data_IF_207718075862
#
_entry.id   IF_207718075862
#
_cell.length_a   1.000
_cell.length_b   1.000
_cell.length_c   1.000
_cell.angle_alpha   90.00
_cell.angle_beta   90.00
_cell.angle_gamma   90.00
#
_symmetry.space_group_name_H-M   'P 1'
#
loop_
_entity.id
_entity.type
_entity.pdbx_description
1 polymer ?
#
# COMPACT_ATOMS: atom_id res chain seq x y z
N UNK A 1 -39.66 15.38 -24.90
CA UNK A 1 -39.04 15.79 -23.52
C UNK A 1 -38.71 17.27 -23.34
N UNK A 2 -39.08 17.58 -21.83
CA UNK A 2 -39.34 19.45 -21.76
C UNK A 2 -38.18 19.74 -21.93
N UNK A 3 -38.02 20.90 -22.18
CA UNK A 3 -36.99 22.13 -22.17
C UNK A 3 -36.30 22.54 -20.56
N UNK A 4 -35.75 21.25 -19.84
CA UNK A 4 -35.81 21.43 -18.71
C UNK A 4 -33.93 21.96 -18.58
N UNK A 5 -33.45 22.32 -17.68
CA UNK A 5 -32.01 22.23 -17.44
C UNK A 5 -31.42 21.05 -17.15
N UNK A 6 -29.98 20.70 -17.50
CA UNK A 6 -29.43 19.55 -17.83
C UNK A 6 -29.44 18.69 -16.73
N UNK A 7 -29.57 19.43 -15.26
CA UNK A 7 -29.56 18.38 -14.23
C UNK A 7 -30.58 17.84 -13.95
N UNK A 8 -31.53 18.62 -13.99
CA UNK A 8 -33.40 18.43 -13.50
C UNK A 8 -33.26 17.18 -14.74
N UNK A 9 -33.11 17.25 -16.10
CA UNK A 9 -33.12 16.47 -17.13
C UNK A 9 -32.51 14.97 -16.62
N UNK A 10 -31.02 15.01 -16.10
CA UNK A 10 -30.70 14.53 -15.79
C UNK A 10 -31.30 13.27 -14.01
N UNK A 11 -31.63 13.90 -13.34
CA UNK A 11 -32.61 13.59 -12.35
C UNK A 11 -34.01 12.91 -12.59
N UNK A 12 -34.57 13.74 -13.93
CA UNK A 12 -35.92 12.89 -14.19
C UNK A 12 -35.26 12.06 -15.00
N UNK A 13 -34.87 11.81 -15.59
CA UNK A 13 -34.25 10.29 -16.60
C UNK A 13 -34.13 9.28 -15.84
N UNK A 14 -33.25 9.57 -14.61
CA UNK A 14 -32.58 8.31 -13.76
C UNK A 14 -34.02 8.12 -12.59
N UNK A 15 -34.30 9.20 -12.38
CA UNK A 15 -36.06 9.00 -11.85
C UNK A 15 -36.96 7.55 -12.61
N UNK A 16 -37.08 8.40 -13.83
CA UNK A 16 -37.81 7.02 -14.59
C UNK A 16 -37.38 5.96 -15.01
N UNK A 17 -36.16 5.61 -14.62
CA UNK A 17 -35.41 4.61 -15.24
C UNK A 17 -34.51 3.45 -14.63
N UNK A 18 -35.01 4.15 -12.94
CA UNK A 18 -34.58 2.91 -11.94
C UNK A 18 -33.25 3.43 -11.95
N UNK A 19 -32.23 4.05 -12.44
CA UNK A 19 -31.27 4.57 -12.32
C UNK A 19 -30.66 5.92 -11.16
N UNK A 20 -29.56 5.77 -10.99
CA UNK A 20 -28.29 6.58 -10.15
C UNK A 20 -27.35 7.34 -10.95
N UNK A 21 -26.74 8.23 -10.46
CA UNK A 21 -25.51 9.19 -11.01
C UNK A 21 -24.60 9.71 -9.99
N UNK A 22 -23.09 9.68 -10.47
CA UNK A 22 -22.40 9.94 -9.49
C UNK A 22 -21.34 10.84 -10.21
N UNK A 23 -20.75 11.51 -10.27
CA UNK A 23 -19.63 12.69 -11.07
C UNK A 23 -18.65 12.93 -9.65
N UNK A 24 -16.98 12.30 -10.57
CA UNK A 24 -16.23 12.51 -9.71
C UNK A 24 -15.31 13.53 -10.14
N UNK A 25 -15.91 14.63 -10.89
CA UNK A 25 -15.45 15.76 -11.15
C UNK A 25 -14.86 15.38 -12.34
N UNK A 26 -14.19 14.11 -13.57
CA UNK A 26 -13.86 13.96 -14.20
C UNK A 26 -15.34 13.60 -15.34
N UNK A 27 -15.75 12.49 -14.89
CA UNK A 27 -16.37 11.01 -15.22
C UNK A 27 -18.07 11.09 -14.65
N UNK A 28 -18.97 11.13 -15.18
CA UNK A 28 -20.31 10.98 -14.99
C UNK A 28 -20.66 9.27 -15.23
N UNK A 29 -21.09 8.71 -14.13
CA UNK A 29 -21.21 7.31 -13.67
C UNK A 29 -23.08 7.29 -13.77
N UNK A 30 -23.22 6.09 -14.89
CA UNK A 30 -24.68 6.48 -14.76
C UNK A 30 -24.69 4.47 -13.82
N UNK A 31 -25.40 4.02 -13.00
CA UNK A 31 -25.78 2.45 -12.87
C UNK A 31 -27.17 2.71 -12.62
N UNK A 32 -27.65 1.55 -12.45
CA UNK A 32 -28.79 0.73 -11.78
C UNK A 32 -29.07 1.62 -10.30
N UNK A 33 -30.24 1.74 -9.93
CA UNK A 33 -30.81 2.31 -8.31
C UNK A 33 -30.01 1.01 -7.48
N UNK A 34 -30.75 -0.32 -8.10
CA UNK A 34 -29.98 -1.79 -7.29
C UNK A 34 -28.67 -1.95 -7.16
N UNK A 35 -27.57 -1.38 -7.74
CA UNK A 35 -26.43 -1.62 -7.45
C UNK A 35 -26.19 -0.46 -6.40
N UNK A 36 -26.56 0.24 -5.89
CA UNK A 36 -26.35 0.91 -4.80
C UNK A 36 -25.77 -0.22 -3.81
N UNK A 37 -24.50 0.21 -3.02
CA UNK A 37 -24.18 -0.42 -1.96
C UNK A 37 -23.84 0.35 -0.96
N UNK A 38 -24.10 -0.70 -0.05
CA UNK A 38 -23.82 -0.41 1.90
C UNK A 38 -22.36 -0.79 2.16
N UNK A 39 -21.51 -0.39 2.79
CA UNK A 39 -20.46 -0.95 3.14
C UNK A 39 -20.03 -0.51 4.77
N UNK A 40 -19.84 -1.56 5.53
CA UNK A 40 -18.78 -1.36 6.88
C UNK A 40 -16.78 -1.65 6.81
N UNK A 41 -16.66 -0.24 6.74
CA UNK A 41 -15.23 -0.57 6.61
C UNK A 41 -14.59 0.16 7.19
N UNK A 42 -13.23 -0.09 8.15
CA UNK A 42 -12.37 0.00 9.08
C UNK A 42 -11.21 0.80 8.82
N UNK A 43 -11.22 1.87 9.64
CA UNK A 43 -10.68 3.16 9.40
C UNK A 43 -9.17 3.22 9.56
N UNK A 44 -8.95 1.98 10.46
CA UNK A 44 -7.44 2.10 11.48
C UNK A 44 -6.22 2.03 10.53
N UNK A 45 -5.18 2.81 10.41
CA UNK A 45 -4.70 4.12 11.50
C UNK A 45 -5.79 5.71 11.34
N UNK A 46 -6.46 5.19 10.40
CA UNK A 46 -6.82 6.71 10.03
C UNK A 46 -8.20 7.02 11.05
N UNK A 47 -8.01 8.63 10.57
CA UNK A 47 -9.07 9.03 11.89
C UNK A 47 -10.23 9.77 10.79
N UNK A 48 -11.45 9.38 11.33
CA UNK A 48 -12.53 9.89 10.09
C UNK A 48 -12.42 11.29 9.73
N UNK A 49 -12.24 12.14 10.22
CA UNK A 49 -12.19 13.28 9.88
C UNK A 49 -11.15 13.77 8.99
N UNK A 50 -9.65 12.92 9.06
CA UNK A 50 -9.05 12.81 8.07
C UNK A 50 -9.41 12.43 6.69
N UNK A 51 -10.00 11.20 6.95
CA UNK A 51 -10.81 10.47 5.07
C UNK A 51 -11.87 11.32 4.88
N UNK A 52 -12.58 12.15 5.59
CA UNK A 52 -13.21 12.91 5.20
C UNK A 52 -12.82 14.45 4.40
N UNK A 53 -11.67 14.81 5.09
CA UNK A 53 -11.02 15.90 4.91
C UNK A 53 -10.24 15.71 2.98
N UNK A 54 -9.54 14.49 3.21
CA UNK A 54 -9.25 13.82 1.75
C UNK A 54 -10.43 13.25 0.94
N UNK A 55 -11.69 12.79 0.87
CA UNK A 55 -13.06 12.95 0.11
C UNK A 55 -13.13 14.10 -0.02
N UNK A 56 -13.17 14.88 0.62
CA UNK A 56 -13.69 16.45 0.04
C UNK A 56 -12.61 17.39 -1.17
N UNK A 57 -11.95 17.05 -0.23
CA UNK A 57 -10.22 17.69 -1.60
C UNK A 57 -10.25 16.67 -2.90
N UNK A 58 -10.56 15.71 -3.01
CA UNK A 58 -10.56 14.90 -3.64
C UNK A 58 -11.97 15.46 -4.82
N UNK A 59 -13.10 15.87 -4.18
CA UNK A 59 -14.62 16.58 -4.59
C UNK A 59 -14.96 15.06 -4.86
N UNK A 60 -14.98 14.05 -4.05
CA UNK A 60 -15.49 12.49 -3.83
C UNK A 60 -16.38 12.64 -2.91
N UNK A 61 -16.67 13.68 -2.55
CA UNK A 61 -18.16 13.61 -1.49
C UNK A 61 -19.09 14.18 -2.36
N UNK A 62 -20.37 13.64 -1.81
CA UNK A 62 -21.51 13.55 -2.58
C UNK A 62 -22.50 14.03 -1.29
N UNK A 63 -23.53 14.87 -1.37
CA UNK A 63 -24.43 14.96 -0.16
C UNK A 63 -25.36 14.12 -0.28
N UNK A 64 -26.06 13.46 -1.71
CA UNK A 64 -26.76 12.62 -2.05
C UNK A 64 -25.94 11.23 -1.09
N UNK A 65 -25.20 10.90 -0.76
CA UNK A 65 -24.35 9.45 -0.65
C UNK A 65 -23.96 9.56 1.19
N UNK A 66 -23.69 8.70 1.57
CA UNK A 66 -23.69 8.42 3.25
C UNK A 66 -22.00 8.25 3.17
N UNK A 67 -21.31 8.60 3.88
CA UNK A 67 -20.06 8.53 4.57
C UNK A 67 -20.09 9.02 5.91
N UNK A 68 -20.36 8.15 6.59
CA UNK A 68 -20.55 8.29 8.35
C UNK A 68 -20.10 7.37 8.85
N UNK A 69 -19.52 7.62 10.78
CA UNK A 69 -19.30 6.89 11.97
C UNK A 69 -20.25 5.74 11.58
N UNK A 70 -19.95 4.20 12.18
CA UNK A 70 -20.58 3.69 12.24
C UNK A 70 -20.05 3.05 14.00
N UNK A 71 -21.36 2.73 14.61
CA UNK A 71 -21.43 1.62 16.03
C UNK A 71 -20.29 1.00 15.85
N UNK A 72 -19.19 1.34 16.89
CA UNK A 72 -17.99 0.79 17.22
C UNK A 72 -16.59 1.57 16.75
N UNK A 73 -15.76 1.30 17.77
CA UNK A 73 -14.88 2.20 17.33
C UNK A 73 -14.10 2.01 15.85
N UNK A 74 -13.71 3.31 15.23
CA UNK A 74 -12.94 3.01 13.68
C UNK A 74 -13.69 2.37 12.57
N UNK A 75 -14.77 2.44 12.90
CA UNK A 75 -16.00 2.15 11.34
C UNK A 75 -16.46 2.66 11.17
N UNK A 76 -16.86 2.76 9.52
CA UNK A 76 -17.90 3.70 9.01
C UNK A 76 -18.43 3.46 8.22
N UNK A 77 -19.71 3.59 7.68
CA UNK A 77 -20.52 2.96 6.94
C UNK A 77 -20.64 4.04 5.44
N UNK A 78 -20.30 3.03 4.52
CA UNK A 78 -20.11 4.16 3.23
C UNK A 78 -21.20 3.68 2.08
N UNK A 79 -22.51 4.18 1.78
CA UNK A 79 -23.50 3.95 1.16
C UNK A 79 -23.86 4.53 -0.04
N UNK A 80 -23.96 4.22 -1.16
CA UNK A 80 -24.10 4.81 -2.66
C UNK A 80 -23.50 3.94 -3.66
N UNK A 81 -23.56 4.40 -5.09
CA UNK A 81 -23.02 3.91 -6.51
C UNK A 81 -21.77 3.31 -6.19
N UNK A 82 -22.19 2.28 -6.88
CA UNK A 82 -20.43 1.31 -6.85
C UNK A 82 -19.06 1.87 -7.25
N UNK A 83 -19.19 2.70 -7.87
CA UNK A 83 -18.20 3.33 -7.74
C UNK A 83 -17.58 4.96 -7.08
N UNK A 84 -18.35 5.30 -6.43
CA UNK A 84 -18.41 6.42 -4.90
C UNK A 84 -18.22 5.55 -3.76
N UNK A 85 -17.80 4.27 -3.71
CA UNK A 85 -17.82 3.57 -2.33
C UNK A 85 -16.92 3.10 -3.04
N UNK A 86 -16.20 2.38 -4.16
CA UNK A 86 -14.99 1.82 -4.32
C UNK A 86 -14.33 3.22 -4.10
N UNK A 87 -14.09 4.75 -4.64
CA UNK A 87 -13.32 5.72 -4.11
C UNK A 87 -12.91 5.79 -2.67
N UNK A 88 -13.95 5.92 -1.77
CA UNK A 88 -14.04 5.99 -0.21
C UNK A 88 -12.88 4.78 0.07
N UNK A 89 -13.39 3.62 -0.50
CA UNK A 89 -12.10 2.58 -0.21
C UNK A 89 -11.11 3.05 -0.69
N UNK A 90 -10.47 3.06 -1.92
CA UNK A 90 -9.38 3.43 -2.43
C UNK A 90 -8.71 4.56 -2.11
N UNK A 91 -9.51 6.09 -1.45
CA UNK A 91 -8.73 6.99 -0.65
C UNK A 91 -8.17 6.73 0.52
N UNK A 92 -8.92 5.49 1.48
CA UNK A 92 -8.78 5.34 2.43
C UNK A 92 -7.28 4.15 2.51
N UNK A 93 -7.36 3.90 1.69
CA UNK A 93 -6.11 2.52 1.17
C UNK A 93 -4.99 3.52 1.24
N UNK A 94 -4.85 4.22 0.33
CA UNK A 94 -4.41 5.22 -0.01
C UNK A 94 -3.40 5.87 1.41
N UNK A 95 -4.34 6.66 2.09
CA UNK A 95 -3.91 7.31 3.45
C UNK A 95 -3.32 6.27 4.11
N UNK A 96 -3.75 5.43 4.10
CA UNK A 96 -2.90 3.92 5.37
C UNK A 96 -1.78 3.73 4.47
N UNK A 97 -1.56 3.16 3.62
CA UNK A 97 -0.36 3.57 2.71
C UNK A 97 0.48 4.60 3.03
N UNK A 98 0.30 5.68 2.91
CA UNK A 98 0.96 6.91 3.12
C UNK A 98 1.13 6.96 4.55
N UNK A 99 0.37 6.75 5.61
CA UNK A 99 0.77 6.67 6.95
C UNK A 99 1.78 5.72 7.52
N UNK A 100 1.53 4.57 6.82
CA UNK A 100 2.75 3.11 7.11
C UNK A 100 4.14 3.49 6.21
N UNK A 101 4.40 4.32 5.60
CA UNK A 101 5.37 4.99 4.63
C UNK A 101 6.07 5.95 5.41
N UNK A 102 5.30 6.82 5.60
CA UNK A 102 5.81 7.67 7.18
C UNK A 102 6.52 7.03 7.90
N UNK A 103 6.14 6.13 8.47
CA UNK A 103 6.81 5.59 9.87
C UNK A 103 8.14 4.94 9.37
N UNK A 104 8.32 4.68 8.33
CA UNK A 104 9.18 3.44 8.08
C UNK A 104 10.76 4.33 7.69
N UNK A 105 10.86 5.66 7.47
CA UNK A 105 11.74 5.77 7.52
C UNK A 105 13.03 5.99 8.50
N UNK A 106 12.23 5.20 10.25
CA UNK A 106 13.42 5.22 10.81
C UNK A 106 13.93 3.90 11.14
N UNK A 107 13.58 2.52 10.27
CA UNK A 107 13.50 1.29 10.19
C UNK A 107 14.90 0.55 9.65
N UNK A 108 14.84 1.73 8.19
CA UNK A 108 16.00 1.19 7.26
C UNK A 108 17.32 1.82 7.64
N UNK A 109 17.33 2.93 8.40
CA UNK A 109 18.69 3.38 9.02
C UNK A 109 19.39 2.53 10.35
N UNK A 110 18.65 1.21 11.17
CA UNK A 110 19.13 0.97 12.02
C UNK A 110 19.23 -0.49 11.89
N UNK A 111 19.71 -1.28 10.53
CA UNK A 111 19.54 -2.58 11.12
C UNK A 111 20.50 -3.60 9.86
N UNK A 112 21.18 -2.18 9.16
CA UNK A 112 22.55 -3.06 7.96
C UNK A 112 23.91 -3.06 9.09
N UNK A 113 23.85 -4.29 9.84
CA UNK A 113 25.28 -4.92 9.93
C UNK A 113 25.62 -5.15 8.52
N UNK A 114 26.50 -3.90 8.10
CA UNK A 114 27.13 -4.02 7.07
C UNK A 114 28.68 -4.66 6.52
N UNK A 115 27.97 -5.90 6.72
CA UNK A 115 28.97 -7.26 6.34
C UNK A 115 30.05 -6.95 4.91
N UNK A 116 31.19 -6.21 5.10
CA UNK A 116 31.81 -6.14 3.54
C UNK A 116 33.04 -6.88 3.85
N UNK A 117 32.89 -8.17 3.03
CA UNK A 117 34.20 -9.03 2.63
C UNK A 117 34.84 -8.69 1.11
N UNK A 118 36.33 -8.04 2.10
CA UNK A 118 37.61 -7.83 1.14
C UNK A 118 38.29 -8.44 0.82
N UNK A 119 38.69 -9.20 -0.55
CA UNK A 119 39.56 -10.30 -0.47
C UNK A 119 40.42 -9.52 -1.53
N UNK A 120 41.57 -9.48 -1.19
CA UNK A 120 43.52 -9.47 -1.58
C UNK A 120 43.92 -10.55 -1.60
N UNK A 121 44.43 -11.06 -2.86
CA UNK A 121 44.97 -12.27 -2.63
C UNK A 121 44.55 -13.46 -2.02
N UNK A 122 45.56 -14.21 -1.10
CA UNK A 122 44.89 -16.10 -0.95
C UNK A 122 44.33 -15.08 0.51
N UNK A 123 43.83 -13.34 0.74
CA UNK A 123 43.29 -13.07 2.15
C UNK A 123 42.04 -12.63 1.90
N UNK A 124 40.93 -12.82 2.84
CA UNK A 124 39.80 -12.06 2.88
C UNK A 124 39.67 -11.42 4.15
N UNK A 125 39.28 -10.15 4.54
CA UNK A 125 39.20 -9.34 5.44
C UNK A 125 37.52 -9.16 5.48
N UNK A 126 37.00 -9.24 7.02
CA UNK A 126 35.43 -9.36 7.35
C UNK A 126 35.85 -7.86 7.83
N UNK A 127 34.81 -7.19 7.24
CA UNK A 127 34.63 -5.70 8.05
C UNK A 127 32.95 -5.64 8.30
N UNK A 128 33.23 -5.07 9.57
CA UNK A 128 31.24 -5.19 10.53
C UNK A 128 31.41 -4.23 11.06
N UNK A 129 30.49 -3.13 10.74
CA UNK A 129 30.10 -2.09 11.07
C UNK A 129 31.85 -0.88 10.84
N UNK A 130 32.56 -1.03 9.75
CA UNK A 130 33.53 -0.14 9.60
C UNK A 130 34.64 -0.69 10.39
N UNK A 131 34.49 -1.88 11.14
CA UNK A 131 35.88 -2.32 12.06
C UNK A 131 36.17 -3.52 10.99
N UNK A 132 37.51 -3.73 10.67
CA UNK A 132 38.16 -4.97 10.65
C UNK A 132 38.06 -6.26 11.32
N UNK A 133 37.41 -6.83 11.71
CA UNK A 133 37.25 -8.17 12.40
C UNK A 133 38.11 -9.38 11.05
N UNK A 134 39.64 -9.96 12.03
CA UNK A 134 40.79 -10.84 11.43
C UNK A 134 39.86 -12.06 11.06
N UNK A 135 39.79 -12.89 10.51
CA UNK A 135 38.81 -14.00 10.42
C UNK A 135 40.01 -14.98 10.86
N UNK A 136 40.17 -16.25 11.30
CA UNK A 136 40.48 -16.94 11.89
C UNK A 136 40.37 -17.99 10.98
N UNK A 137 42.03 -17.95 11.16
CA UNK A 137 42.65 -19.09 10.05
C UNK A 137 42.35 -20.14 9.79
N UNK A 138 41.80 -20.63 8.65
CA UNK A 138 41.12 -22.02 8.69
C UNK A 138 42.68 -22.63 8.44
N UNK A 139 43.11 -24.27 9.26
CA UNK A 139 44.21 -25.21 9.67
C UNK A 139 44.29 -25.79 7.89
N UNK A 140 45.44 -25.80 7.53
CA UNK A 140 45.85 -26.67 6.47
C UNK A 140 45.84 -28.10 6.88
N UNK A 141 44.81 -28.36 5.89
CA UNK A 141 45.13 -30.07 5.97
C UNK A 141 45.45 -30.17 4.28
N UNK A 142 46.78 -30.78 3.95
CA UNK A 142 47.51 -31.59 2.79
C UNK A 142 48.54 -32.34 3.45
N UNK A 143 48.08 -32.98 3.61
CA UNK A 143 48.91 -34.36 4.46
C UNK A 143 48.62 -35.74 3.57
N UNK A 144 48.99 -35.88 1.99
CA UNK A 144 48.93 -36.65 1.16
C UNK A 144 49.98 -37.24 1.17
N UNK A 145 49.49 -39.13 1.27
CA UNK A 145 50.82 -40.22 1.97
C UNK A 145 52.01 -40.06 0.61
N UNK A 146 53.19 -40.24 1.01
CA UNK A 146 54.76 -40.50 0.41
C UNK A 146 54.36 -42.04 -0.53
N UNK A 147 54.50 -41.35 -2.33
CA UNK A 147 54.91 -42.76 -3.14
C UNK A 147 56.19 -42.94 -3.46
N UNK A 148 56.62 -43.65 -3.38
CA UNK A 148 57.99 -44.53 -3.78
C UNK A 148 58.52 -44.81 -4.67
N UNK A 149 59.86 -44.19 -4.90
CA UNK A 149 60.26 -45.18 -6.29
C UNK A 149 61.93 -44.54 -6.54
N UNK A 150 62.97 -45.27 -7.38
CA UNK A 150 63.10 -46.60 -7.93
C UNK A 150 64.22 -46.72 -7.43
N UNK A 151 65.06 -47.88 -7.82
CA UNK A 151 66.05 -48.41 -7.75
C UNK A 151 66.95 -49.07 -6.05
N UNK A 152 67.19 -49.60 -6.14
CA UNK A 152 67.30 -51.24 -6.59
C UNK A 152 69.39 -51.58 -6.94
N UNK A 153 70.24 -52.19 -6.71
CA UNK A 153 71.40 -52.37 -6.60
C UNK A 153 72.33 -51.64 -5.59
#
# INVERSE_FOLDING_TARGET
>A
MPDLPPREFLDRLTALYNLQWYYDGLVLYISAAQEAQSRLIVLNPISFDALKAALDALNISDERYIVKPAPGEGLILASGPPRFVALVDQTLKGLVAEAQARRSPAAERSQHESVLMLFRGSSSTVFRDGRPEASPETPLHGGAVREAGPGQK
#
